data_IF_150121538779
#
_entry.id   IF_150121538779
#
_cell.length_a   1.000
_cell.length_b   1.000
_cell.length_c   1.000
_cell.angle_alpha   90.00
_cell.angle_beta   90.00
_cell.angle_gamma   90.00
#
_symmetry.space_group_name_H-M   'P 1'
#
loop_
_entity.id
_entity.type
_entity.pdbx_description
1 polymer ?
#
# COMPACT_ATOMS: atom_id res chain seq x y z
N UNK A 1 1.79 -8.20 35.32
CA UNK A 1 2.77 -6.39 34.51
C UNK A 1 1.48 -7.02 33.25
N UNK A 2 1.02 -6.17 32.49
CA UNK A 2 0.21 -6.32 31.65
C UNK A 2 1.23 -5.94 30.40
N UNK A 3 0.77 -6.68 28.99
CA UNK A 3 1.45 -6.34 28.01
C UNK A 3 0.95 -5.06 27.52
N UNK A 4 1.61 -3.81 27.48
CA UNK A 4 1.01 -2.95 26.55
C UNK A 4 1.38 -2.82 25.14
N UNK A 5 0.85 -3.35 24.36
CA UNK A 5 1.17 -3.08 23.21
C UNK A 5 -0.02 -1.91 22.06
N UNK A 6 1.08 -1.25 21.92
CA UNK A 6 0.78 0.11 21.20
C UNK A 6 2.21 -0.67 19.07
N UNK A 7 0.98 -0.17 18.84
CA UNK A 7 1.07 -0.36 17.32
C UNK A 7 0.80 0.69 16.45
N UNK A 8 1.65 1.81 15.84
CA UNK A 8 1.27 2.65 15.30
C UNK A 8 1.98 2.01 13.83
N UNK A 9 0.78 2.07 13.12
CA UNK A 9 0.51 2.45 11.42
C UNK A 9 0.60 2.96 11.20
N UNK A 10 1.37 4.00 10.77
CA UNK A 10 1.85 5.45 9.79
C UNK A 10 2.25 4.76 8.25
N UNK A 11 1.27 3.98 7.69
CA UNK A 11 1.06 4.17 6.27
C UNK A 11 1.32 5.75 5.52
N UNK A 12 2.02 6.17 5.23
CA UNK A 12 2.02 7.66 4.81
C UNK A 12 0.95 7.20 3.42
N UNK A 13 0.61 9.06 3.08
CA UNK A 13 0.35 8.79 2.15
C UNK A 13 0.00 10.10 1.32
N UNK A 14 0.03 10.38 -0.16
CA UNK A 14 -0.05 11.47 -0.78
C UNK A 14 -1.13 11.62 -1.44
N UNK A 15 -2.17 12.79 -1.28
CA UNK A 15 -3.53 13.33 -2.04
C UNK A 15 -2.82 14.80 -2.69
N UNK A 16 -3.19 14.64 -3.94
CA UNK A 16 -3.20 15.85 -5.07
C UNK A 16 -4.80 16.14 -5.46
N UNK A 17 -5.20 17.19 -5.22
CA UNK A 17 -6.10 18.00 -5.81
C UNK A 17 -6.44 17.86 -7.27
N UNK A 18 -5.16 18.12 -8.14
CA UNK A 18 -4.85 17.73 -9.53
C UNK A 18 -4.39 16.45 -9.87
N UNK A 19 -3.01 16.32 -10.10
CA UNK A 19 -2.29 15.50 -10.77
C UNK A 19 -1.05 15.17 -9.98
N UNK A 20 -0.93 13.96 -9.82
CA UNK A 20 0.18 12.87 -9.11
C UNK A 20 0.96 12.10 -10.02
N UNK A 21 2.15 13.05 -9.95
CA UNK A 21 3.26 11.71 -10.95
C UNK A 21 4.41 11.64 -9.72
N UNK A 22 4.90 10.26 -9.67
CA UNK A 22 5.87 9.70 -9.18
C UNK A 22 6.59 9.30 -10.35
N UNK A 23 8.07 9.67 -10.68
CA UNK A 23 9.17 9.63 -11.35
C UNK A 23 10.13 8.76 -10.70
N UNK A 24 10.64 7.62 -11.00
CA UNK A 24 12.10 6.95 -10.51
C UNK A 24 12.68 6.58 -11.61
N UNK A 25 13.44 7.73 -12.43
CA UNK A 25 14.46 7.85 -12.91
C UNK A 25 15.41 6.89 -13.18
N UNK A 26 15.79 6.36 -11.93
CA UNK A 26 16.52 5.22 -11.83
C UNK A 26 15.96 4.67 -10.75
N UNK A 27 15.96 3.19 -10.76
CA UNK A 27 15.52 1.86 -9.79
C UNK A 27 13.88 1.97 -10.13
N UNK A 28 13.48 1.27 -8.62
CA UNK A 28 11.83 0.78 -8.96
C UNK A 28 11.09 1.84 -7.94
N UNK A 29 9.41 1.25 -8.10
CA UNK A 29 8.96 2.15 -6.82
C UNK A 29 8.27 0.82 -6.64
N UNK A 30 8.28 1.03 -5.14
CA UNK A 30 7.70 0.62 -3.93
C UNK A 30 6.28 1.26 -3.54
N UNK A 31 5.37 0.27 -3.46
CA UNK A 31 3.80 1.03 -2.53
C UNK A 31 3.16 0.46 -2.12
N UNK A 32 4.22 0.34 -0.11
CA UNK A 32 3.32 -0.44 0.52
C UNK A 32 2.25 -0.32 1.77
N UNK A 33 1.37 -0.63 1.48
CA UNK A 33 0.49 0.09 2.04
C UNK A 33 -0.43 1.34 2.26
N UNK A 34 0.38 1.96 1.41
CA UNK A 34 0.30 3.24 1.33
C UNK A 34 -0.82 3.96 0.14
N UNK A 35 -1.65 5.15 0.62
CA UNK A 35 -2.60 5.92 -0.19
C UNK A 35 -1.96 6.93 -1.60
N UNK A 36 -1.90 6.79 -2.94
CA UNK A 36 -1.64 7.60 -3.81
C UNK A 36 -3.17 7.75 -4.13
N UNK A 37 -3.53 9.56 -4.25
CA UNK A 37 -4.72 9.47 -4.52
C UNK A 37 -4.67 11.22 -5.22
N UNK A 38 -4.66 11.47 -6.65
CA UNK A 38 -5.11 12.45 -7.90
C UNK A 38 -6.36 12.85 -7.66
N UNK A 39 -6.92 14.03 -7.65
CA UNK A 39 -8.14 14.47 -8.29
C UNK A 39 -8.57 14.24 -9.64
N UNK A 40 -7.44 14.09 -10.28
CA UNK A 40 -7.18 13.92 -11.43
C UNK A 40 -6.18 12.91 -12.29
N UNK A 41 -5.44 12.80 -12.82
CA UNK A 41 -4.36 11.78 -13.65
C UNK A 41 -3.23 11.40 -12.20
N UNK A 42 -3.47 10.10 -11.75
CA UNK A 42 -1.67 9.60 -11.07
C UNK A 42 -1.31 9.11 -12.29
N UNK A 43 -0.12 9.22 -12.46
CA UNK A 43 1.47 8.51 -13.30
C UNK A 43 2.47 8.46 -12.44
N UNK A 44 2.89 6.76 -12.43
CA UNK A 44 3.75 6.15 -11.91
C UNK A 44 4.37 5.98 -12.60
N UNK A 45 5.75 6.20 -13.16
CA UNK A 45 6.84 5.73 -14.17
C UNK A 45 8.03 5.69 -13.37
N UNK A 46 8.83 4.11 -13.41
CA UNK A 46 9.76 3.86 -13.28
C UNK A 46 10.69 3.11 -14.29
N UNK A 47 12.24 3.34 -14.07
CA UNK A 47 13.13 3.03 -14.95
C UNK A 47 13.49 1.70 -15.04
N UNK A 48 12.82 0.38 -13.90
CA UNK A 48 12.98 -0.75 -13.32
C UNK A 48 11.49 -1.71 -13.08
N UNK A 49 11.73 -1.75 -12.09
CA UNK A 49 9.88 -2.34 -11.79
C UNK A 49 9.22 -1.15 -10.90
N UNK A 50 7.38 -1.74 -11.17
CA UNK A 50 6.91 -0.88 -10.04
C UNK A 50 6.23 -2.41 -9.29
N UNK A 51 6.30 -2.29 -7.97
CA UNK A 51 5.06 -2.98 -6.96
C UNK A 51 4.45 -2.01 -6.13
N UNK A 52 3.25 -2.59 -5.78
CA UNK A 52 2.09 -1.89 -5.73
C UNK A 52 1.77 -3.18 -4.26
N UNK A 53 2.01 -3.22 -3.59
CA UNK A 53 1.61 -4.10 -2.16
C UNK A 53 0.82 -4.06 -0.92
N UNK A 54 0.36 -4.56 -0.38
CA UNK A 54 -0.53 -4.35 0.84
C UNK A 54 0.83 -4.54 2.29
N UNK A 55 0.67 -4.24 3.31
CA UNK A 55 1.38 -4.39 4.51
C UNK A 55 0.31 -5.69 5.35
N UNK A 56 0.58 -6.39 5.57
CA UNK A 56 -0.01 -7.60 6.49
C UNK A 56 0.91 -7.54 7.46
N UNK A 57 0.18 -7.15 9.02
CA UNK A 57 0.95 -8.08 10.11
C UNK A 57 -0.02 -8.91 10.91
N UNK A 58 0.92 -9.90 11.51
CA UNK A 58 0.06 -10.88 12.64
C UNK A 58 0.47 -10.37 13.77
N UNK A 59 -0.51 -10.54 15.03
CA UNK A 59 -0.16 -10.03 16.00
C UNK A 59 -0.04 -11.27 16.65
N UNK A 60 0.36 -12.18 17.23
CA UNK A 60 0.42 -13.02 18.00
C UNK A 60 0.61 -11.61 19.86
N UNK A 61 -0.30 -11.91 20.61
CA UNK A 61 -0.36 -11.87 22.19
C UNK A 61 -0.64 -13.46 22.57
N UNK A 62 0.63 -14.36 23.39
CA UNK A 62 0.36 -14.76 24.23
C UNK A 62 0.29 -14.34 25.40
N UNK A 63 -0.91 -14.43 26.22
CA UNK A 63 -0.98 -13.97 27.89
C UNK A 63 -1.28 -15.50 28.59
N UNK A 64 0.14 -15.87 29.38
CA UNK A 64 -0.26 -16.98 29.90
C UNK A 64 -0.28 -16.78 31.72
N UNK A 65 -1.41 -17.19 32.05
CA UNK A 65 -1.72 -16.81 33.55
C UNK A 65 -1.94 -18.48 33.96
N UNK A 66 -1.39 -19.13 35.35
CA UNK A 66 -2.00 -20.00 35.61
C UNK A 66 -3.34 -19.94 35.74
N UNK A 67 -4.02 -21.22 34.53
CA UNK A 67 -5.31 -21.25 34.58
C UNK A 67 -5.75 -21.37 33.27
N UNK A 68 -5.15 -20.26 32.59
CA UNK A 68 -6.14 -19.56 31.55
C UNK A 68 -5.28 -19.24 30.33
N UNK A 69 -5.05 -19.64 29.08
CA UNK A 69 -4.54 -19.00 28.01
C UNK A 69 -5.31 -18.05 27.14
N UNK A 70 -5.11 -16.50 26.89
CA UNK A 70 -6.03 -15.83 25.96
C UNK A 70 -5.22 -15.57 24.53
N UNK A 71 -5.05 -16.29 23.42
CA UNK A 71 -4.78 -15.62 22.60
C UNK A 71 -5.76 -14.87 21.47
N UNK A 72 -5.41 -13.67 21.31
CA UNK A 72 -5.65 -12.53 20.52
C UNK A 72 -5.32 -12.73 18.82
N UNK A 73 -5.66 -13.31 18.25
CA UNK A 73 -5.50 -13.00 16.42
C UNK A 73 -6.13 -11.66 15.63
N UNK A 74 -5.21 -10.68 15.46
CA UNK A 74 -5.81 -9.33 15.11
C UNK A 74 -5.05 -9.56 13.79
N UNK A 75 -5.17 -9.48 12.64
CA UNK A 75 -4.77 -9.75 11.61
C UNK A 75 -4.88 -8.01 11.01
N UNK A 76 -4.11 -6.90 11.23
CA UNK A 76 -4.33 -5.67 10.33
C UNK A 76 -3.92 -5.63 8.99
N UNK A 77 -4.80 -5.50 7.77
CA UNK A 77 -4.67 -5.26 6.25
C UNK A 77 -4.66 -3.73 6.26
N UNK A 78 -4.07 -3.39 6.23
CA UNK A 78 -3.42 -1.53 5.07
C UNK A 78 -2.80 -2.38 4.15
N UNK A 79 -4.42 -1.94 3.09
CA UNK A 79 -4.03 -2.45 1.87
C UNK A 79 -3.17 -0.62 1.13
N UNK A 80 -2.59 -1.14 0.03
CA UNK A 80 -2.34 0.44 -1.10
C UNK A 80 -3.61 0.39 -1.84
N UNK A 81 -3.93 2.12 -1.61
CA UNK A 81 -5.27 2.58 -2.43
C UNK A 81 -4.66 3.51 -3.41
N UNK A 82 -5.07 3.39 -4.51
CA UNK A 82 -4.62 4.01 -6.15
C UNK A 82 -5.87 4.83 -6.54
N UNK A 83 -5.66 6.23 -6.19
CA UNK A 83 -6.92 6.65 -7.25
C UNK A 83 -6.60 7.49 -7.73
N UNK A 84 -7.79 7.62 -8.78
CA UNK A 84 -7.45 9.33 -10.04
C UNK A 84 -8.45 9.17 -11.18
N UNK A 85 -8.69 9.86 -12.06
CA UNK A 85 -9.88 10.01 -13.16
C UNK A 85 -9.11 8.71 -14.20
N UNK A 86 -7.95 9.19 -14.05
CA UNK A 86 -7.16 8.49 -14.82
C UNK A 86 -5.61 7.95 -14.33
N UNK A 87 -5.53 6.69 -14.27
CA UNK A 87 -4.34 5.63 -13.52
C UNK A 87 -3.37 5.29 -14.80
N UNK A 88 -1.81 5.77 -14.66
CA UNK A 88 -0.94 5.70 -15.55
C UNK A 88 0.38 4.87 -14.76
N UNK A 89 0.55 3.76 -14.78
CA UNK A 89 1.77 2.97 -14.18
C UNK A 89 2.30 2.32 -15.36
N UNK A 90 3.52 2.64 -15.24
CA UNK A 90 4.75 2.30 -16.30
C UNK A 90 6.08 1.86 -15.20
N UNK A 91 6.09 0.51 -15.80
CA UNK A 91 7.12 -0.23 -15.16
C UNK A 91 8.14 -0.45 -16.86
N UNK A 92 9.63 -0.64 -16.85
CA UNK A 92 10.18 -0.87 -17.76
C UNK A 92 10.35 -2.28 -17.71
N UNK A 93 10.41 -3.32 -16.67
CA UNK A 93 10.44 -5.04 -16.77
C UNK A 93 9.06 -5.25 -16.06
N UNK A 94 8.31 -5.10 -15.18
CA UNK A 94 7.57 -5.60 -14.54
C UNK A 94 6.56 -4.54 -13.88
N UNK A 95 5.11 -4.53 -13.52
CA UNK A 95 4.34 -3.91 -12.95
C UNK A 95 3.37 -5.00 -12.23
N UNK A 96 4.02 -5.53 -10.56
CA UNK A 96 2.90 -5.93 -9.42
C UNK A 96 2.04 -5.18 -8.98
N UNK A 97 1.01 -5.69 -8.90
CA UNK A 97 -0.35 -4.72 -8.06
C UNK A 97 -1.04 -6.36 -6.99
N UNK A 98 -0.65 -6.45 -5.78
CA UNK A 98 -1.32 -7.29 -5.12
C UNK A 98 -1.71 -6.59 -3.50
N UNK A 99 -3.16 -7.47 -3.66
CA UNK A 99 -3.57 -6.67 -2.46
C UNK A 99 -4.01 -5.38 -1.94
N UNK A 100 -3.52 -4.45 -3.18
CA UNK A 100 -3.87 -3.04 -3.73
C UNK A 100 -5.18 -2.86 -4.20
N UNK A 101 -6.02 -1.90 -3.67
CA UNK A 101 -6.89 -1.15 -4.22
C UNK A 101 -6.70 -0.19 -5.47
N UNK A 102 -7.01 -0.72 -6.33
CA UNK A 102 -6.76 0.35 -7.72
C UNK A 102 -8.22 1.08 -8.31
N UNK A 103 -8.65 2.16 -8.26
CA UNK A 103 -9.74 2.78 -9.04
C UNK A 103 -9.39 3.93 -9.96
N UNK A 104 -9.87 4.07 -10.99
CA UNK A 104 -9.93 5.46 -11.92
C UNK A 104 -11.40 5.35 -12.44
N UNK A 105 -11.82 6.31 -12.32
CA UNK A 105 -12.76 7.06 -13.04
C UNK A 105 -13.39 6.73 -14.34
N UNK A 106 -11.92 7.17 -15.21
CA UNK A 106 -12.14 6.50 -16.78
C UNK A 106 -10.76 5.68 -17.27
N UNK A 107 -9.89 5.72 -16.81
CA UNK A 107 -9.14 4.76 -17.57
C UNK A 107 -8.14 3.87 -16.18
N UNK A 108 -7.88 3.08 -16.67
CA UNK A 108 -6.55 2.12 -15.97
C UNK A 108 -5.79 1.46 -16.93
N UNK A 109 -4.43 2.30 -17.00
CA UNK A 109 -3.43 2.10 -18.07
C UNK A 109 -1.98 1.48 -17.59
N UNK A 110 -1.64 -0.02 -17.70
CA UNK A 110 -0.53 -0.61 -16.93
C UNK A 110 0.08 -1.32 -18.07
N UNK A 111 1.53 -0.69 -17.91
CA UNK A 111 2.86 -1.17 -19.22
C UNK A 111 3.55 -1.62 -18.21
N UNK A 112 4.53 -2.90 -18.46
CA UNK A 112 4.97 -3.30 -17.65
C UNK A 112 6.03 -4.71 -18.56
#
# INVERSE_FOLDING_TARGET
QELEQTYLLDTAGITATGNLTLNATAGSILNQGAVLSAGKDLTLTAAQDIDIESVSQERRVAVAYQGSSYSEYVNIHQGSQLSGETITITGKNQVNIQGAAVAAEKTIEIQG
#
